data_IF_078346081152
#
_entry.id   IF_078346081152
#
_cell.length_a   1.000
_cell.length_b   1.000
_cell.length_c   1.000
_cell.angle_alpha   90.00
_cell.angle_beta   90.00
_cell.angle_gamma   90.00
#
_symmetry.space_group_name_H-M   'P 1'
#
loop_
_entity.id
_entity.type
_entity.pdbx_description
1 polymer ?
#
# COMPACT_ATOMS: atom_id res chain seq x y z
N UNK A 1 37.74 -58.06 4.94
CA UNK A 1 36.03 -57.73 5.15
C UNK A 1 35.53 -56.39 5.32
N UNK A 2 35.05 -55.73 4.48
CA UNK A 2 34.06 -54.55 4.54
C UNK A 2 33.32 -54.84 4.17
N UNK A 3 32.11 -54.54 4.70
CA UNK A 3 31.23 -53.88 3.03
C UNK A 3 30.57 -52.50 3.65
N UNK A 4 30.08 -52.79 2.41
CA UNK A 4 29.75 -51.01 1.86
C UNK A 4 28.95 -50.73 2.07
N UNK A 5 28.63 -49.37 2.58
CA UNK A 5 28.01 -48.14 2.89
C UNK A 5 27.02 -47.43 1.59
N UNK A 6 25.97 -47.83 1.87
CA UNK A 6 25.14 -47.36 0.75
C UNK A 6 25.10 -45.89 1.18
N UNK A 7 25.02 -44.79 0.39
CA UNK A 7 24.95 -43.68 -0.06
C UNK A 7 23.15 -42.93 -0.33
N UNK A 8 22.30 -42.37 1.16
CA UNK A 8 21.29 -42.11 1.01
C UNK A 8 21.19 -40.76 0.01
N UNK A 9 20.50 -40.79 -1.11
CA UNK A 9 20.41 -39.58 -2.33
C UNK A 9 19.31 -39.01 -1.39
N UNK A 10 19.49 -37.71 -0.62
CA UNK A 10 18.51 -36.63 -0.77
C UNK A 10 17.75 -36.46 -1.19
N UNK A 11 16.89 -36.46 -1.87
CA UNK A 11 16.40 -35.59 -2.85
C UNK A 11 15.60 -34.37 -2.30
N UNK A 12 16.57 -33.30 -2.68
CA UNK A 12 16.00 -32.12 -2.28
C UNK A 12 14.43 -32.02 -3.45
N UNK A 13 13.44 -31.55 -2.65
CA UNK A 13 12.32 -31.02 -3.19
C UNK A 13 13.01 -29.52 -3.70
N UNK A 14 12.79 -29.49 -5.08
CA UNK A 14 12.76 -27.85 -5.50
C UNK A 14 11.84 -27.43 -5.66
N UNK A 15 10.86 -26.82 -4.68
CA UNK A 15 9.72 -26.35 -4.56
C UNK A 15 10.18 -24.86 -5.95
N UNK A 16 9.86 -25.23 -7.25
CA UNK A 16 9.43 -24.16 -8.22
C UNK A 16 8.70 -23.21 -7.68
N UNK A 17 8.89 -22.00 -7.12
CA UNK A 17 7.48 -21.27 -7.25
C UNK A 17 7.66 -20.99 -8.19
N UNK A 18 6.32 -21.16 -8.74
CA UNK A 18 5.91 -20.51 -10.28
C UNK A 18 5.24 -18.74 -9.80
N UNK A 19 6.04 -18.39 -10.20
CA UNK A 19 5.77 -16.50 -10.13
C UNK A 19 4.70 -16.38 -11.51
N UNK A 20 2.84 -16.37 -10.75
CA UNK A 20 2.15 -16.52 -11.58
C UNK A 20 2.20 -14.79 -11.54
N UNK A 21 2.84 -14.42 -12.62
CA UNK A 21 2.53 -12.86 -12.90
C UNK A 21 1.23 -12.31 -13.72
N UNK A 22 0.72 -11.83 -12.57
CA UNK A 22 -0.82 -11.05 -12.55
C UNK A 22 -0.54 -10.23 -13.72
N UNK A 23 -1.04 -10.44 -14.90
CA UNK A 23 -1.26 -9.38 -16.05
C UNK A 23 -2.60 -8.61 -16.12
N UNK A 24 -2.73 -7.27 -15.47
CA UNK A 24 -3.60 -6.17 -15.15
C UNK A 24 -4.45 -6.29 -16.07
N UNK A 25 -6.00 -6.79 -15.87
CA UNK A 25 -7.22 -6.36 -16.71
C UNK A 25 -7.15 -5.43 -16.31
N UNK A 26 -7.44 -4.54 -17.92
CA UNK A 26 -7.78 -3.06 -17.79
C UNK A 26 -9.07 -3.07 -17.07
N UNK A 27 -8.99 -2.51 -15.79
CA UNK A 27 -10.09 -1.97 -14.50
C UNK A 27 -10.20 -0.36 -15.48
N UNK A 28 -11.61 -0.49 -16.08
CA UNK A 28 -12.19 0.90 -16.36
C UNK A 28 -12.70 1.49 -14.97
N UNK A 29 -11.47 1.96 -14.30
CA UNK A 29 -12.16 2.98 -13.23
C UNK A 29 -12.22 4.39 -13.36
N UNK A 30 -12.93 5.06 -12.21
CA UNK A 30 -13.96 6.24 -12.53
C UNK A 30 -12.48 7.22 -12.88
N UNK A 31 -11.04 6.89 -12.99
CA UNK A 31 -10.32 7.84 -13.99
C UNK A 31 -10.91 7.65 -15.37
N UNK A 32 -11.68 8.01 -15.79
CA UNK A 32 -12.26 7.59 -17.36
C UNK A 32 -11.42 8.22 -18.10
N UNK A 33 -9.48 8.20 -17.98
CA UNK A 33 -8.77 8.62 -19.25
C UNK A 33 -8.41 7.68 -20.24
N UNK A 34 -8.91 7.92 -21.45
CA UNK A 34 -8.71 6.79 -22.22
C UNK A 34 -7.12 6.50 -22.68
N UNK A 35 -6.89 5.31 -22.93
CA UNK A 35 -5.29 4.97 -23.37
C UNK A 35 -4.08 5.21 -22.54
N UNK A 36 -3.02 5.14 -23.97
CA UNK A 36 -1.81 4.62 -22.94
C UNK A 36 -1.30 5.56 -22.34
N UNK A 37 -0.96 6.79 -21.90
CA UNK A 37 -0.51 7.20 -21.03
C UNK A 37 -1.17 7.03 -19.46
N UNK A 38 -1.22 6.29 -18.86
CA UNK A 38 -1.82 5.87 -17.70
C UNK A 38 -0.53 5.03 -16.77
N UNK A 39 -0.27 6.26 -15.95
CA UNK A 39 1.06 4.86 -14.85
C UNK A 39 0.68 3.88 -14.82
N UNK A 40 1.14 2.36 -15.39
CA UNK A 40 1.31 1.01 -15.11
C UNK A 40 1.90 0.54 -13.71
N UNK A 41 0.86 -0.08 -12.65
CA UNK A 41 1.63 -0.35 -11.51
C UNK A 41 2.00 -2.12 -11.54
N UNK A 42 2.69 -2.56 -11.75
CA UNK A 42 2.79 -3.89 -12.29
C UNK A 42 3.35 -4.70 -10.46
N UNK A 43 2.48 -5.48 -10.17
CA UNK A 43 3.13 -6.10 -8.37
C UNK A 43 2.95 -7.82 -9.37
N UNK A 44 3.59 -8.21 -8.73
CA UNK A 44 3.68 -10.27 -8.63
C UNK A 44 3.68 -10.58 -7.44
N UNK A 45 2.02 -11.79 -8.09
CA UNK A 45 1.25 -12.21 -6.66
C UNK A 45 2.20 -13.55 -6.62
N UNK A 46 2.15 -14.03 -4.88
CA UNK A 46 2.56 -15.43 -4.85
C UNK A 46 1.71 -15.97 -3.83
N UNK A 47 1.48 -16.95 -3.82
CA UNK A 47 0.31 -17.59 -2.85
C UNK A 47 -1.05 -17.67 -3.08
N UNK A 48 -1.52 -18.32 -2.14
CA UNK A 48 -3.19 -18.52 -2.12
C UNK A 48 -4.27 -17.18 -2.24
N UNK A 49 -3.98 -16.50 -3.24
CA UNK A 49 -4.88 -16.01 -4.12
C UNK A 49 -6.17 -16.01 -4.88
N UNK A 50 -6.46 -17.70 -5.03
CA UNK A 50 -7.42 -17.90 -6.31
C UNK A 50 -8.75 -17.37 -6.01
N UNK A 51 -9.40 -16.98 -4.52
CA UNK A 51 -10.75 -16.27 -4.54
C UNK A 51 -10.43 -14.58 -5.11
N UNK A 52 -8.98 -14.65 -4.73
CA UNK A 52 -9.36 -12.69 -4.97
C UNK A 52 -8.93 -12.41 -6.37
N UNK A 53 -8.66 -13.56 -6.88
CA UNK A 53 -8.03 -13.48 -8.83
C UNK A 53 -9.03 -13.65 -9.60
N UNK A 54 -10.05 -14.64 -9.02
CA UNK A 54 -11.89 -15.52 -9.72
C UNK A 54 -12.26 -14.32 -9.86
N UNK A 55 -12.47 -13.20 -8.96
CA UNK A 55 -13.30 -11.64 -9.29
C UNK A 55 -12.95 -10.93 -9.86
N UNK A 56 -13.66 -10.54 -10.81
CA UNK A 56 -13.21 -9.07 -11.55
C UNK A 56 -13.37 -8.01 -10.26
N UNK A 57 -12.50 -7.38 -10.27
CA UNK A 57 -12.50 -6.29 -8.92
C UNK A 57 -13.14 -5.49 -9.93
N UNK A 58 -14.34 -5.00 -8.71
CA UNK A 58 -14.96 -3.71 -9.20
C UNK A 58 -14.54 -2.52 -8.39
N UNK A 59 -14.44 -1.20 -9.09
CA UNK A 59 -13.83 -0.39 -8.73
C UNK A 59 -14.51 0.36 -7.50
N UNK A 60 -14.30 0.84 -6.09
CA UNK A 60 -15.36 1.55 -5.64
C UNK A 60 -15.42 2.45 -5.90
N UNK A 61 -16.72 3.08 -6.12
CA UNK A 61 -17.26 4.75 -6.04
C UNK A 61 -16.37 5.45 -5.03
N UNK A 62 -15.23 6.32 -5.54
CA UNK A 62 -14.90 7.37 -4.39
C UNK A 62 -15.44 8.52 -4.43
N UNK A 63 -16.35 8.60 -3.44
CA UNK A 63 -17.03 10.40 -2.98
C UNK A 63 -15.79 11.29 -2.51
N UNK A 64 -14.92 10.93 -1.44
CA UNK A 64 -13.90 11.92 -0.98
C UNK A 64 -12.76 11.13 -1.04
N UNK A 65 -11.47 12.28 -0.56
CA UNK A 65 -10.20 11.90 -0.60
C UNK A 65 -9.57 13.19 0.10
N UNK A 66 -8.86 12.61 1.10
CA UNK A 66 -8.35 13.30 1.84
C UNK A 66 -6.51 12.66 2.31
N UNK A 67 -5.87 13.03 2.82
CA UNK A 67 -4.44 12.94 3.26
C UNK A 67 -4.11 13.64 4.25
N UNK A 68 -2.86 13.59 5.36
CA UNK A 68 -2.31 14.02 6.43
C UNK A 68 -0.94 13.99 5.78
N UNK A 69 0.17 15.29 5.91
CA UNK A 69 1.67 14.90 5.73
C UNK A 69 1.76 16.32 6.82
N UNK A 70 3.08 15.93 7.14
CA UNK A 70 3.94 17.26 7.94
C UNK A 70 4.38 18.01 6.60
N UNK A 71 4.64 17.69 5.60
CA UNK A 71 5.33 18.24 4.36
C UNK A 71 4.22 18.39 2.95
N UNK A 72 3.53 18.37 3.12
CA UNK A 72 2.50 18.34 1.80
C UNK A 72 3.22 18.88 0.55
N UNK A 73 3.14 18.17 -0.16
CA UNK A 73 3.95 18.56 -1.51
C UNK A 73 2.71 18.37 -2.41
N UNK A 74 2.30 19.56 -2.58
CA UNK A 74 1.32 19.96 -3.80
C UNK A 74 1.66 20.15 -5.37
N UNK A 75 1.04 19.49 -6.07
CA UNK A 75 1.65 19.37 -7.76
C UNK A 75 0.21 19.07 -8.47
N UNK A 76 -0.85 19.75 -8.30
CA UNK A 76 -1.98 19.71 -8.83
C UNK A 76 -1.79 20.85 -9.77
N UNK A 77 -1.48 21.97 -9.37
CA UNK A 77 -1.20 23.33 -9.84
C UNK A 77 0.11 23.95 -11.10
N UNK A 78 0.34 24.60 -11.68
CA UNK A 78 1.01 25.30 -12.44
C UNK A 78 1.71 26.21 -11.93
N UNK A 79 1.78 26.98 -10.64
CA UNK A 79 2.06 27.84 -9.80
C UNK A 79 4.15 27.86 -9.77
N UNK A 80 4.46 28.11 -9.57
CA UNK A 80 5.59 28.21 -9.14
C UNK A 80 6.45 26.92 -7.96
N UNK A 81 5.43 26.87 -7.30
CA UNK A 81 5.95 26.35 -5.63
C UNK A 81 5.36 24.99 -6.20
N UNK A 82 3.77 24.41 -6.70
CA UNK A 82 3.69 23.43 -7.55
C UNK A 82 4.80 22.54 -8.29
N UNK A 83 5.14 23.62 -9.31
CA UNK A 83 6.43 23.35 -9.78
C UNK A 83 7.60 22.69 -9.50
N UNK A 84 7.81 23.41 -8.37
CA UNK A 84 9.10 23.22 -7.60
C UNK A 84 8.88 21.49 -6.64
N UNK A 85 7.67 21.84 -6.11
CA UNK A 85 7.31 20.19 -5.35
C UNK A 85 7.52 19.30 -6.45
N UNK A 86 6.78 19.36 -8.09
CA UNK A 86 7.35 18.14 -8.78
C UNK A 86 8.73 18.05 -8.96
N UNK A 87 9.36 18.81 -8.95
CA UNK A 87 10.89 18.69 -9.51
C UNK A 87 11.81 18.04 -8.08
N UNK A 88 11.47 18.77 -6.87
CA UNK A 88 11.57 18.01 -5.78
C UNK A 88 10.81 16.38 -5.65
N UNK A 89 10.02 16.10 -5.87
CA UNK A 89 9.52 14.17 -5.94
C UNK A 89 10.44 13.88 -7.23
N UNK A 90 11.15 14.44 -8.13
CA UNK A 90 11.91 13.70 -9.40
C UNK A 90 12.73 13.53 -8.60
N UNK A 91 13.77 14.74 -7.47
CA UNK A 91 14.81 14.52 -7.23
C UNK A 91 15.08 13.30 -6.37
N UNK A 92 13.80 12.98 -5.85
CA UNK A 92 13.68 11.41 -4.92
C UNK A 92 14.02 10.23 -5.32
N UNK A 93 13.66 10.33 -6.64
CA UNK A 93 14.00 9.13 -7.23
C UNK A 93 15.43 9.13 -8.10
N UNK A 94 16.27 7.81 -7.58
CA UNK A 94 17.82 7.38 -7.33
C UNK A 94 18.12 7.70 -8.81
N UNK A 95 19.34 7.58 -9.16
CA UNK A 95 19.98 7.68 -10.50
C UNK A 95 19.84 6.00 -10.91
N UNK A 96 19.25 5.39 -12.06
CA UNK A 96 19.26 4.48 -12.47
C UNK A 96 17.92 4.00 -12.69
N UNK A 97 17.17 4.77 -11.71
CA UNK A 97 15.73 4.32 -11.81
C UNK A 97 14.56 4.59 -12.57
N UNK A 98 15.06 5.02 -13.99
CA UNK A 98 14.29 5.31 -15.30
C UNK A 98 12.81 4.78 -15.37
N UNK A 99 12.38 4.02 -15.30
CA UNK A 99 10.62 3.40 -14.97
C UNK A 99 10.20 3.83 -13.74
N UNK A 100 10.87 4.12 -12.08
CA UNK A 100 10.27 4.62 -11.38
C UNK A 100 9.95 6.36 -11.93
N UNK A 101 11.02 6.83 -12.75
CA UNK A 101 11.21 8.42 -12.72
C UNK A 101 9.77 9.05 -13.85
N UNK A 102 9.74 7.55 -14.63
CA UNK A 102 8.87 7.77 -15.73
C UNK A 102 7.24 7.89 -15.12
N UNK A 103 7.35 6.28 -14.29
CA UNK A 103 6.03 6.24 -13.42
C UNK A 103 5.37 7.50 -12.81
N UNK A 104 6.52 7.85 -11.75
CA UNK A 104 6.34 9.34 -11.46
C UNK A 104 5.52 10.27 -12.13
N UNK A 105 6.32 10.83 -13.47
CA UNK A 105 5.84 11.83 -13.95
C UNK A 105 4.62 11.50 -14.54
N UNK A 106 4.31 10.69 -15.37
CA UNK A 106 2.69 9.85 -15.72
C UNK A 106 2.37 9.95 -15.02
N UNK A 107 2.12 9.76 -13.27
CA UNK A 107 1.44 9.79 -12.21
C UNK A 107 0.90 11.66 -12.39
N UNK A 108 1.96 12.28 -11.77
CA UNK A 108 1.66 13.53 -12.08
C UNK A 108 1.01 14.31 -13.23
N UNK A 109 1.15 13.94 -14.12
CA UNK A 109 0.55 14.25 -15.50
C UNK A 109 -0.71 13.90 -15.66
N UNK A 110 -1.24 12.64 -14.96
CA UNK A 110 -1.97 11.87 -15.27
C UNK A 110 -3.04 12.47 -14.10
N UNK A 111 -2.85 12.80 -12.91
CA UNK A 111 -3.77 13.84 -11.42
C UNK A 111 -3.83 14.68 -12.46
N UNK A 112 -3.06 15.64 -12.37
CA UNK A 112 -3.26 17.43 -13.16
C UNK A 112 -4.30 17.49 -14.21
N UNK A 113 -4.37 15.99 -15.04
CA UNK A 113 -5.26 16.40 -16.23
C UNK A 113 -6.95 15.98 -15.55
N UNK A 114 -6.96 15.05 -14.71
CA UNK A 114 -7.72 14.72 -14.26
C UNK A 114 -8.69 15.88 -13.33
N UNK A 115 -7.77 16.47 -12.54
CA UNK A 115 -8.28 17.52 -11.35
C UNK A 115 -8.62 18.56 -12.15
N UNK A 116 -7.85 18.97 -13.25
CA UNK A 116 -8.42 20.17 -14.25
C UNK A 116 -9.75 19.88 -14.77
N UNK A 117 -9.94 18.43 -15.24
CA UNK A 117 -11.16 18.00 -15.76
C UNK A 117 -12.57 17.73 -14.97
N UNK A 118 -12.15 17.83 -13.57
CA UNK A 118 -13.24 17.54 -12.26
C UNK A 118 -11.98 17.83 -11.15
N UNK A 119 -13.12 19.32 -10.55
CA UNK A 119 -12.17 20.30 -9.87
C UNK A 119 -12.40 19.54 -8.65
N UNK A 120 -13.94 18.80 -8.65
CA UNK A 120 -14.14 18.29 -7.23
C UNK A 120 -13.76 16.57 -7.26
N UNK A 121 -13.54 16.31 -8.17
CA UNK A 121 -12.41 15.06 -7.53
C UNK A 121 -10.78 15.12 -6.89
N UNK A 122 -10.35 16.42 -6.71
CA UNK A 122 -9.54 16.80 -6.02
C UNK A 122 -9.15 16.12 -4.43
N UNK A 123 -8.04 15.87 -3.89
CA UNK A 123 -7.83 15.31 -2.82
C UNK A 123 -7.27 16.18 -1.76
N UNK A 124 -8.09 16.67 -0.91
CA UNK A 124 -8.01 17.19 -0.06
C UNK A 124 -6.50 17.09 1.18
N UNK A 125 -5.70 17.45 0.60
CA UNK A 125 -4.31 17.41 1.29
C UNK A 125 -3.87 18.40 2.24
N UNK A 126 -3.89 18.08 3.65
CA UNK A 126 -3.86 18.98 4.66
C UNK A 126 -2.50 18.69 5.89
N UNK A 127 -1.49 20.05 5.78
CA UNK A 127 -0.35 20.29 6.40
C UNK A 127 -0.69 19.70 7.94
N UNK A 128 -0.56 18.31 8.58
CA UNK A 128 -1.01 17.97 9.35
C UNK A 128 -0.14 16.12 10.71
N UNK A 129 -0.52 16.68 11.53
CA UNK A 129 0.64 15.55 11.98
C UNK A 129 -0.52 13.80 12.05
N UNK A 130 -0.54 12.51 11.83
CA UNK A 130 -1.12 11.61 11.35
C UNK A 130 -2.04 11.15 12.84
N UNK A 131 -1.63 12.09 14.37
CA UNK A 131 -2.14 11.74 15.27
C UNK A 131 -3.19 12.85 15.84
N UNK A 132 -2.74 13.81 15.81
CA UNK A 132 -3.04 14.99 16.74
C UNK A 132 -4.05 15.56 15.10
N UNK A 133 -3.90 15.22 14.33
CA UNK A 133 -4.82 16.19 13.07
C UNK A 133 -5.92 15.25 12.10
N UNK A 134 -5.10 13.81 12.80
CA UNK A 134 -6.32 12.96 12.20
C UNK A 134 -7.99 13.16 12.13
N UNK A 135 -8.60 13.56 13.36
CA UNK A 135 -9.87 13.78 13.78
C UNK A 135 -10.25 14.95 13.04
N UNK A 136 -9.51 16.01 12.72
CA UNK A 136 -10.06 16.93 11.98
C UNK A 136 -10.05 16.56 10.77
N UNK A 137 -9.23 16.00 9.84
CA UNK A 137 -9.64 15.85 8.94
C UNK A 137 -11.02 14.61 8.56
N UNK A 138 -11.10 13.44 9.33
CA UNK A 138 -11.85 12.55 9.33
C UNK A 138 -13.17 12.97 9.56
N UNK A 139 -13.64 14.59 10.09
CA UNK A 139 -14.33 15.21 10.51
C UNK A 139 -15.27 15.92 9.35
N UNK A 140 -14.38 16.14 8.08
CA UNK A 140 -15.13 16.34 6.69
C UNK A 140 -15.42 15.28 5.90
N UNK A 141 -15.21 14.06 5.93
CA UNK A 141 -15.98 13.11 5.48
C UNK A 141 -17.43 12.64 6.05
N UNK A 142 -18.58 12.71 5.15
CA UNK A 142 -19.72 12.63 5.25
C UNK A 142 -19.91 11.36 6.17
N UNK A 143 -21.17 11.51 7.03
CA UNK A 143 -21.13 10.10 7.92
C UNK A 143 -21.61 9.27 7.44
N UNK A 144 -22.39 9.33 6.30
CA UNK A 144 -23.12 7.66 5.64
C UNK A 144 -21.95 7.38 4.50
N UNK A 145 -20.72 7.95 4.15
CA UNK A 145 -19.98 7.16 3.50
C UNK A 145 -18.73 6.08 4.50
N UNK A 146 -18.89 4.84 4.09
CA UNK A 146 -17.56 4.41 4.47
C UNK A 146 -16.11 4.62 4.17
N UNK A 147 -15.38 5.45 5.52
CA UNK A 147 -14.10 5.42 5.45
C UNK A 147 -13.39 4.12 5.53
N UNK A 148 -12.03 4.23 4.48
CA UNK A 148 -11.36 3.75 4.29
C UNK A 148 -9.96 4.63 4.69
N UNK A 149 -9.46 4.25 5.90
CA UNK A 149 -7.74 4.61 5.81
C UNK A 149 -7.00 4.09 5.32
N UNK A 150 -5.70 4.54 4.91
CA UNK A 150 -4.29 3.66 4.91
C UNK A 150 -3.46 4.30 5.22
N UNK A 151 -2.02 3.51 5.60
CA UNK A 151 -0.74 4.37 5.68
C UNK A 151 0.15 3.48 5.60
N UNK A 152 1.38 3.52 4.66
CA UNK A 152 2.27 2.83 4.29
C UNK A 152 3.78 3.62 4.64
N UNK A 153 4.30 2.66 5.21
CA UNK A 153 5.80 3.24 5.50
C UNK A 153 5.98 4.35 6.26
N UNK A 154 4.70 4.74 7.63
CA UNK A 154 4.85 5.85 8.14
C UNK A 154 5.37 5.97 9.62
N UNK A 155 5.04 4.72 10.40
CA UNK A 155 5.05 4.72 11.63
C UNK A 155 5.95 4.01 12.04
N UNK A 156 7.00 3.95 10.96
CA UNK A 156 8.63 3.70 11.62
C UNK A 156 9.24 4.67 11.60
N UNK A 157 8.94 6.00 11.27
CA UNK A 157 9.27 7.34 11.99
C UNK A 157 8.91 8.12 12.55
N UNK A 158 7.86 7.20 13.69
CA UNK A 158 7.63 7.86 14.57
C UNK A 158 7.52 6.96 16.03
N UNK A 159 7.61 7.70 17.06
CA UNK A 159 7.49 6.32 18.47
C UNK A 159 7.11 6.02 19.03
N UNK A 160 7.22 5.23 19.94
CA UNK A 160 6.30 4.22 20.40
C UNK A 160 4.69 4.86 20.98
N UNK A 161 5.21 5.95 21.70
CA UNK A 161 3.97 6.63 22.40
C UNK A 161 3.18 7.29 21.15
N UNK A 162 3.50 7.83 20.36
CA UNK A 162 2.76 8.37 18.99
C UNK A 162 2.11 6.78 18.57
N UNK A 163 2.76 5.60 17.78
CA UNK A 163 2.23 4.85 17.78
C UNK A 163 1.41 4.39 18.50
N UNK A 164 1.09 4.33 19.91
CA UNK A 164 0.16 3.51 20.36
C UNK A 164 -1.23 4.76 20.43
N UNK A 165 -0.90 6.00 20.37
CA UNK A 165 -1.44 6.97 20.49
C UNK A 165 -2.71 7.16 19.10
N UNK A 166 -1.74 6.59 18.29
CA UNK A 166 -2.06 6.37 16.21
C UNK A 166 -3.52 4.98 16.66
N UNK A 167 -3.34 4.16 17.46
CA UNK A 167 -3.72 2.85 17.01
C UNK A 167 -5.05 2.92 18.08
N UNK A 168 -4.96 3.88 19.05
CA UNK A 168 -5.93 4.36 19.80
C UNK A 168 -7.02 4.55 18.97
N UNK A 169 -7.03 5.89 18.14
CA UNK A 169 -7.68 6.87 17.36
C UNK A 169 -8.50 6.22 16.36
N UNK A 170 -7.48 4.99 15.61
CA UNK A 170 -8.21 4.14 15.19
C UNK A 170 -9.29 3.25 15.72
N UNK A 171 -9.16 2.24 16.78
CA UNK A 171 -9.94 2.02 17.41
C UNK A 171 -11.46 2.95 17.70
N UNK A 172 -11.27 3.85 17.80
CA UNK A 172 -12.50 5.52 18.09
C UNK A 172 -13.58 5.18 16.88
N UNK A 173 -12.58 5.19 16.08
CA UNK A 173 -13.29 5.40 14.16
C UNK A 173 -13.69 3.70 13.59
N UNK A 174 -13.61 2.68 14.64
CA UNK A 174 -14.68 1.58 14.67
C UNK A 174 -16.09 1.67 15.01
N UNK A 175 -16.16 2.87 15.46
CA UNK A 175 -17.85 2.77 15.52
C UNK A 175 -18.74 4.23 15.05
N UNK A 176 -17.67 4.74 13.61
CA UNK A 176 -18.52 5.16 12.45
C UNK A 176 -19.71 4.93 11.69
N UNK A 177 -20.79 5.90 11.95
CA UNK A 177 -22.06 5.34 11.60
C UNK A 177 -22.08 4.59 9.87
N UNK A 178 -21.06 5.28 8.88
CA UNK A 178 -21.06 4.73 7.75
C UNK A 178 -19.96 3.73 7.53
N UNK A 179 -19.53 2.94 8.65
CA UNK A 179 -18.50 2.24 8.60
C UNK A 179 -16.96 2.69 8.69
N UNK A 180 -16.55 1.92 8.56
CA UNK A 180 -14.42 1.87 8.72
C UNK A 180 -13.98 0.56 8.22
N UNK A 181 -12.70 1.16 7.79
CA UNK A 181 -11.67 -0.08 7.34
C UNK A 181 -10.41 0.84 7.34
N UNK A 182 -9.71 -0.21 7.82
CA UNK A 182 -8.21 0.42 8.61
C UNK A 182 -7.25 -0.56 7.69
N UNK A 183 -6.63 -0.04 6.73
CA UNK A 183 -5.27 -0.65 5.65
C UNK A 183 -4.05 -0.37 6.27
N UNK A 184 -3.44 -1.03 6.81
CA UNK A 184 -1.62 -0.79 6.41
C UNK A 184 -0.63 -1.22 6.22
N UNK A 185 0.46 -0.80 5.78
CA UNK A 185 1.49 -1.04 4.77
C UNK A 185 2.73 -1.09 6.01
N UNK A 186 3.19 -1.78 6.71
CA UNK A 186 4.13 -1.32 7.54
C UNK A 186 5.34 -2.28 7.45
N UNK A 187 6.31 -2.01 8.10
CA UNK A 187 7.40 -3.17 8.64
C UNK A 187 7.22 -3.59 9.83
N UNK A 188 7.61 -5.03 9.74
CA UNK A 188 6.80 -6.32 10.83
C UNK A 188 7.15 -5.88 11.86
N UNK A 189 8.02 -4.79 12.50
CA UNK A 189 8.80 -4.49 14.18
C UNK A 189 7.53 -3.58 14.44
N UNK A 190 6.89 -2.60 12.95
CA UNK A 190 6.63 -1.40 13.85
C UNK A 190 4.91 -1.35 14.25
N UNK A 191 4.24 -3.17 13.78
CA UNK A 191 3.18 -2.86 14.28
C UNK A 191 2.23 -4.13 15.72
N UNK A 192 2.87 -3.93 16.89
CA UNK A 192 2.59 -4.21 17.64
C UNK A 192 0.92 -5.67 17.54
N UNK A 193 0.18 -5.35 17.45
CA UNK A 193 -0.61 -5.98 17.34
C UNK A 193 -0.65 -7.39 16.45
N UNK A 194 0.51 -7.05 15.26
CA UNK A 194 0.39 -7.75 14.26
C UNK A 194 1.46 -8.71 14.59
N UNK A 195 3.05 -7.97 14.57
CA UNK A 195 3.87 -8.66 15.31
C UNK A 195 3.70 -10.65 16.01
N UNK A 196 3.12 -10.61 16.82
CA UNK A 196 2.97 -12.09 17.28
C UNK A 196 2.49 -13.27 16.15
N UNK A 197 1.24 -12.44 15.41
CA UNK A 197 0.84 -13.55 14.34
C UNK A 197 1.80 -13.57 13.11
N UNK A 198 2.75 -12.40 12.43
CA UNK A 198 3.79 -12.36 12.05
C UNK A 198 4.80 -13.52 12.15
N UNK A 199 4.70 -13.28 13.41
CA UNK A 199 6.36 -14.42 13.44
C UNK A 199 5.68 -15.66 14.07
N UNK A 200 4.30 -16.09 13.80
CA UNK A 200 4.07 -17.28 14.09
C UNK A 200 4.15 -18.00 12.72
N UNK A 201 3.56 -17.10 11.70
CA UNK A 201 3.41 -17.60 10.20
C UNK A 201 4.84 -17.66 9.36
N UNK A 202 5.71 -16.50 9.33
CA UNK A 202 6.82 -16.51 8.99
C UNK A 202 8.34 -16.51 9.54
N UNK A 203 9.55 -17.74 8.82
CA UNK A 203 10.16 -17.62 9.17
C UNK A 203 11.00 -15.83 9.28
N UNK A 204 12.18 -14.98 9.95
CA UNK A 204 12.22 -14.21 10.11
C UNK A 204 13.23 -13.76 8.77
N UNK A 205 13.94 -14.30 7.62
CA UNK A 205 14.38 -14.60 6.68
C UNK A 205 12.86 -13.91 5.49
N UNK A 206 12.47 -14.63 5.85
CA UNK A 206 11.16 -14.28 4.93
C UNK A 206 10.47 -12.49 4.78
N UNK A 207 10.66 -12.11 6.12
CA UNK A 207 10.46 -10.41 6.45
C UNK A 207 11.68 -9.34 5.95
N UNK A 208 12.69 -10.33 6.13
CA UNK A 208 13.52 -9.46 5.64
C UNK A 208 14.06 -8.54 3.92
N UNK A 209 13.25 -6.99 4.49
CA UNK A 209 13.39 -6.19 3.75
C UNK A 209 11.46 -6.12 3.10
N UNK A 210 10.76 -7.11 3.87
CA UNK A 210 9.53 -6.97 3.27
C UNK A 210 8.33 -6.13 4.28
N UNK A 211 7.32 -5.77 3.53
CA UNK A 211 6.18 -4.79 4.50
C UNK A 211 4.93 -6.04 5.12
N UNK A 212 3.99 -5.69 5.94
CA UNK A 212 3.16 -6.28 6.05
C UNK A 212 1.81 -5.41 5.78
N UNK A 213 0.99 -6.23 4.74
CA UNK A 213 -0.30 -5.95 4.97
C UNK A 213 -1.52 -6.13 5.75
N UNK A 214 -1.77 -5.13 6.38
CA UNK A 214 -3.06 -5.96 6.80
C UNK A 214 -4.34 -5.04 6.84
N UNK A 215 -5.42 -5.21 7.41
CA UNK A 215 -6.37 -4.99 6.74
C UNK A 215 -7.51 -5.30 8.75
N UNK A 216 -7.43 -3.75 9.08
CA UNK A 216 -8.55 -3.97 10.13
C UNK A 216 -7.75 -4.45 11.39
N UNK A 217 -6.08 -4.70 11.25
CA UNK A 217 -5.16 -5.21 11.79
C UNK A 217 -4.61 -6.95 12.19
N UNK A 218 -5.68 -7.03 10.65
CA UNK A 218 -4.97 -8.57 10.49
C UNK A 218 -4.20 -8.56 9.64
N UNK A 219 -3.14 -9.42 9.62
CA UNK A 219 -2.12 -9.63 8.43
C UNK A 219 -2.87 -10.38 7.21
N UNK A 220 -2.63 -9.94 5.93
CA UNK A 220 -3.51 -10.72 4.79
C UNK A 220 -2.31 -10.97 4.20
N UNK A 221 -1.20 -10.58 4.33
CA UNK A 221 0.07 -10.39 2.59
C UNK A 221 1.58 -9.80 3.65
N UNK A 222 2.82 -10.12 2.60
CA UNK A 222 3.65 -9.70 2.66
C UNK A 222 3.74 -9.21 1.47
N UNK A 223 4.42 -7.67 1.67
CA UNK A 223 4.50 -7.17 0.22
C UNK A 223 5.44 -6.41 -0.45
N UNK A 224 6.49 -5.84 -0.63
CA UNK A 224 7.49 -5.76 -1.07
C UNK A 224 7.78 -4.15 -0.26
N UNK A 225 8.51 -3.61 -0.90
CA UNK A 225 9.03 -2.29 -0.28
C UNK A 225 7.92 -0.85 -1.05
N UNK A 226 8.07 -1.22 -2.54
CA UNK A 226 7.37 -0.29 -3.26
C UNK A 226 5.75 -1.19 -4.52
N UNK A 227 5.33 -1.71 -3.53
CA UNK A 227 4.50 -2.36 -4.06
C UNK A 227 4.33 -3.73 -5.22
N UNK A 228 6.36 -3.77 -5.74
CA UNK A 228 6.13 -4.49 -6.67
C UNK A 228 6.15 -6.06 -6.68
N UNK A 229 5.86 -6.53 -5.29
CA UNK A 229 5.12 -7.89 -5.03
C UNK A 229 4.35 -7.99 -4.25
N UNK A 230 3.38 -9.50 -3.84
CA UNK A 230 2.70 -9.41 -2.58
C UNK A 230 2.74 -11.25 -2.89
N UNK A 231 3.07 -11.42 -1.48
CA UNK A 231 2.74 -12.79 -1.25
C UNK A 231 1.53 -12.66 -0.20
N UNK A 232 0.44 -13.30 -0.40
CA UNK A 232 -0.41 -13.84 0.20
C UNK A 232 -0.54 -14.39 1.71
N UNK A 233 -1.15 -14.14 2.63
CA UNK A 233 -1.07 -14.73 3.77
C UNK A 233 -1.81 -16.23 3.68
N UNK A 234 -1.34 -16.92 4.13
CA UNK A 234 -2.06 -18.65 3.91
C UNK A 234 -2.25 -18.84 5.41
N UNK A 235 -4.03 -18.51 6.21
CA UNK A 235 -3.84 -19.09 7.48
C UNK A 235 -3.88 -20.12 7.68
N UNK A 236 -3.29 -21.37 7.28
CA UNK A 236 -3.51 -22.88 7.45
C UNK A 236 -1.98 -23.46 7.68
N UNK A 237 -1.07 -22.64 7.46
CA UNK A 237 0.62 -22.96 8.21
C UNK A 237 0.54 -22.96 9.15
#
# INVERSE_FOLDING_TARGET
DAPAGGAMASRGRESSCDDEVFEPREASGPFGVDGADRPLLTCVVAGALDEMTNATPRAPTIAWRGGLDLNPLDVLSDDPEALDNARWLRALVWPGQDERASRLAAAIDTVRRHVTSHPEDAAHIVRGDVVDDLEGLVAQVPDELHLVLFHSAVLAYVDDDTRARFERRLHELTHRPGGFTWISNEAPSVMPGTRDAVAAAWEPRDLQGRFVLAVDGQPRALTGPHGQSLTAWDATN
#
